data_IF_682357470346
#
_entry.id   IF_682357470346
#
_cell.length_a   1.000
_cell.length_b   1.000
_cell.length_c   1.000
_cell.angle_alpha   90.00
_cell.angle_beta   90.00
_cell.angle_gamma   90.00
#
_symmetry.space_group_name_H-M   'P 1'
#
loop_
_entity.id
_entity.type
_entity.pdbx_description
1 polymer ?
2 non-polymer ?
3 non-polymer ?
4 water ?
#
# COMPACT_ATOMS: atom_id res chain seq x y z
N UNK A 6 -1.93 11.70 -18.29
CA UNK A 6 -1.04 12.73 -17.70
C UNK A 6 0.42 12.32 -17.84
N UNK A 7 1.30 13.09 -17.21
CA UNK A 7 2.72 12.81 -17.24
C UNK A 7 3.03 11.63 -16.33
N UNK A 8 3.76 10.65 -16.85
CA UNK A 8 4.15 9.48 -16.08
C UNK A 8 5.17 9.97 -15.05
N UNK A 9 4.85 9.82 -13.78
CA UNK A 9 5.73 10.28 -12.70
C UNK A 9 6.33 9.16 -11.86
N UNK A 10 7.57 9.34 -11.46
CA UNK A 10 8.25 8.37 -10.60
C UNK A 10 8.60 9.11 -9.33
N UNK A 11 8.24 8.52 -8.18
CA UNK A 11 8.48 9.14 -6.88
C UNK A 11 9.45 8.39 -6.03
N UNK A 12 10.17 9.13 -5.19
CA UNK A 12 11.14 8.55 -4.27
C UNK A 12 10.49 8.47 -2.86
N UNK A 13 10.06 7.28 -2.47
CA UNK A 13 9.44 7.09 -1.17
C UNK A 13 10.30 6.16 -0.35
N UNK A 14 11.59 6.50 -0.26
CA UNK A 14 12.58 5.72 0.49
C UNK A 14 13.06 6.60 1.66
N UNK A 15 13.23 6.00 2.85
CA UNK A 15 13.69 6.81 3.99
C UNK A 15 15.21 7.08 4.00
N UNK A 16 15.72 7.56 2.87
CA UNK A 16 17.15 7.87 2.74
C UNK A 16 17.60 9.03 3.63
N UNK A 17 16.66 9.66 4.35
CA UNK A 17 17.02 10.74 5.26
C UNK A 17 17.93 10.10 6.31
N UNK A 18 17.74 8.79 6.51
CA UNK A 18 18.52 8.01 7.48
C UNK A 18 19.97 7.82 7.02
N UNK A 19 20.28 8.27 5.82
CA UNK A 19 21.63 8.15 5.28
C UNK A 19 22.40 9.46 5.38
N UNK A 20 21.68 10.54 5.68
CA UNK A 20 22.29 11.86 5.79
C UNK A 20 23.46 11.92 6.78
N UNK A 21 23.39 11.10 7.82
CA UNK A 21 24.44 11.07 8.83
C UNK A 21 25.78 10.64 8.24
N UNK A 22 25.74 9.86 7.16
CA UNK A 22 26.94 9.38 6.50
C UNK A 22 27.32 10.29 5.32
N UNK A 23 26.71 11.47 5.27
CA UNK A 23 26.97 12.42 4.19
C UNK A 23 26.46 11.90 2.85
N UNK A 24 25.29 11.27 2.89
CA UNK A 24 24.67 10.73 1.69
C UNK A 24 23.26 11.30 1.69
N UNK A 25 23.07 12.39 0.94
CA UNK A 25 21.79 13.07 0.89
C UNK A 25 20.91 12.76 -0.32
N UNK A 26 21.37 11.83 -1.15
CA UNK A 26 20.63 11.41 -2.33
C UNK A 26 20.09 12.59 -3.14
N UNK A 27 20.96 13.54 -3.46
CA UNK A 27 20.57 14.71 -4.25
C UNK A 27 20.58 14.36 -5.74
N UNK A 28 21.09 13.18 -6.06
CA UNK A 28 21.14 12.76 -7.46
C UNK A 28 19.79 12.22 -7.95
N UNK A 29 18.92 11.89 -7.02
CA UNK A 29 17.59 11.36 -7.34
C UNK A 29 16.87 12.22 -8.36
N UNK A 30 16.89 13.53 -8.15
CA UNK A 30 16.21 14.44 -9.05
C UNK A 30 16.90 14.61 -10.41
N UNK A 31 18.16 14.18 -10.50
CA UNK A 31 18.87 14.28 -11.77
C UNK A 31 18.29 13.24 -12.74
N UNK A 32 17.59 12.25 -12.18
CA UNK A 32 16.99 11.21 -13.00
C UNK A 32 15.52 11.46 -13.19
N UNK A 33 15.13 12.71 -12.98
CA UNK A 33 13.74 13.09 -13.16
C UNK A 33 12.80 12.37 -12.18
N UNK A 34 13.35 11.88 -11.07
CA UNK A 34 12.54 11.23 -10.04
C UNK A 34 12.15 12.30 -9.01
N UNK A 35 10.86 12.39 -8.70
CA UNK A 35 10.35 13.38 -7.75
C UNK A 35 10.78 13.04 -6.33
N UNK A 36 11.36 14.01 -5.62
CA UNK A 36 11.81 13.77 -4.25
C UNK A 36 11.43 14.90 -3.30
N UNK A 37 11.00 14.54 -2.10
CA UNK A 37 10.62 15.56 -1.12
C UNK A 37 11.80 16.50 -0.90
N UNK A 38 11.53 17.78 -0.70
CA UNK A 38 12.60 18.74 -0.45
C UNK A 38 13.33 18.31 0.82
N UNK A 39 14.64 18.50 0.84
CA UNK A 39 15.49 18.13 1.98
C UNK A 39 15.54 16.63 2.22
N UNK A 40 14.97 15.86 1.29
CA UNK A 40 14.95 14.40 1.39
C UNK A 40 14.25 13.93 2.67
N UNK A 41 13.23 14.64 3.12
CA UNK A 41 12.48 14.21 4.31
C UNK A 41 11.64 13.00 3.89
N UNK A 42 11.44 12.03 4.78
CA UNK A 42 10.64 10.85 4.43
C UNK A 42 9.19 11.27 4.19
N UNK A 43 8.58 11.91 5.18
CA UNK A 43 7.23 12.43 4.99
C UNK A 43 7.47 13.87 4.55
N UNK A 44 7.22 14.16 3.28
CA UNK A 44 7.47 15.51 2.80
C UNK A 44 6.44 16.09 1.88
N UNK A 45 6.84 17.13 1.17
CA UNK A 45 5.97 17.86 0.27
C UNK A 45 5.46 17.15 -0.98
N UNK A 46 6.19 16.13 -1.44
CA UNK A 46 5.78 15.40 -2.64
C UNK A 46 4.98 14.15 -2.29
N UNK A 47 5.42 13.44 -1.26
CA UNK A 47 4.76 12.21 -0.88
C UNK A 47 4.98 11.91 0.60
N UNK A 48 4.01 11.23 1.19
CA UNK A 48 4.09 10.86 2.59
C UNK A 48 3.23 9.63 2.86
N UNK A 49 3.85 8.60 3.43
CA UNK A 49 3.14 7.38 3.77
C UNK A 49 3.07 7.31 5.29
N UNK A 50 1.91 6.92 5.81
CA UNK A 50 1.69 6.84 7.24
C UNK A 50 1.39 5.41 7.58
N UNK A 51 2.24 4.79 8.39
CA UNK A 51 2.07 3.38 8.75
C UNK A 51 1.10 3.17 9.90
N UNK A 52 0.05 2.39 9.65
CA UNK A 52 -0.97 2.06 10.64
C UNK A 52 -1.33 3.28 11.50
N UNK A 53 -1.73 4.39 10.87
CA UNK A 53 -2.09 5.61 11.62
C UNK A 53 -3.42 5.51 12.37
N UNK A 54 -3.58 6.32 13.41
CA UNK A 54 -4.82 6.30 14.17
C UNK A 54 -4.87 5.14 15.14
N UNK A 55 -6.02 4.49 15.21
CA UNK A 55 -6.15 3.34 16.10
C UNK A 55 -7.23 2.44 15.55
N UNK A 56 -6.98 1.92 14.35
CA UNK A 56 -7.92 1.01 13.71
C UNK A 56 -8.16 -0.19 14.62
N UNK A 57 -9.43 -0.58 14.82
CA UNK A 57 -9.71 -1.74 15.66
C UNK A 57 -8.94 -2.92 15.04
N UNK A 58 -8.21 -3.67 15.84
CA UNK A 58 -7.44 -4.80 15.31
C UNK A 58 -6.93 -5.69 16.42
N UNK A 59 -6.49 -6.89 16.02
CA UNK A 59 -5.94 -7.86 16.96
C UNK A 59 -4.44 -7.91 16.69
N UNK A 60 -3.67 -7.43 17.66
CA UNK A 60 -2.22 -7.39 17.54
C UNK A 60 -1.54 -8.62 18.11
N UNK A 61 -0.61 -9.18 17.34
CA UNK A 61 0.14 -10.36 17.79
C UNK A 61 1.20 -9.88 18.79
N UNK A 62 1.25 -10.54 19.94
CA UNK A 62 2.23 -10.19 20.97
C UNK A 62 3.58 -10.85 20.70
N UNK A 63 3.62 -11.63 19.61
CA UNK A 63 4.82 -12.36 19.17
C UNK A 63 5.16 -13.57 20.04
N UNK A 64 4.16 -14.12 20.73
CA UNK A 64 4.37 -15.31 21.54
C UNK A 64 3.16 -16.22 21.39
N UNK A 65 2.41 -16.02 20.31
CA UNK A 65 1.24 -16.85 20.05
C UNK A 65 -0.08 -16.25 20.51
N UNK A 66 0.00 -15.24 21.37
CA UNK A 66 -1.17 -14.58 21.91
C UNK A 66 -1.45 -13.25 21.21
N UNK A 67 -2.63 -12.70 21.46
CA UNK A 67 -3.06 -11.44 20.85
C UNK A 67 -3.53 -10.43 21.90
N UNK A 68 -3.48 -9.17 21.50
CA UNK A 68 -3.93 -8.07 22.34
C UNK A 68 -4.93 -7.27 21.50
N UNK A 69 -6.14 -7.08 22.00
CA UNK A 69 -7.15 -6.32 21.27
C UNK A 69 -6.80 -4.84 21.27
N UNK A 70 -6.96 -4.17 20.13
CA UNK A 70 -6.71 -2.74 20.06
C UNK A 70 -8.04 -2.10 19.63
N UNK A 71 -8.54 -1.17 20.44
CA UNK A 71 -9.80 -0.50 20.14
C UNK A 71 -10.90 -1.48 19.71
N UNK A 72 -11.17 -2.48 20.56
CA UNK A 72 -12.23 -3.45 20.26
C UNK A 72 -11.85 -4.71 19.51
N UNK A 73 -10.65 -4.74 18.91
CA UNK A 73 -10.22 -5.93 18.18
C UNK A 73 -10.74 -6.02 16.75
N UNK A 74 -12.03 -5.76 16.54
CA UNK A 74 -12.61 -5.78 15.20
C UNK A 74 -13.46 -4.51 15.05
N UNK A 75 -13.54 -3.97 13.83
CA UNK A 75 -14.31 -2.73 13.64
C UNK A 75 -15.74 -2.67 14.17
N UNK A 76 -16.48 -3.77 14.13
CA UNK A 76 -17.86 -3.77 14.62
C UNK A 76 -17.89 -3.61 16.15
N UNK A 77 -16.72 -3.62 16.79
CA UNK A 77 -16.66 -3.45 18.24
C UNK A 77 -15.81 -2.22 18.57
N UNK A 78 -15.38 -1.50 17.55
CA UNK A 78 -14.50 -0.38 17.77
C UNK A 78 -15.15 0.96 18.09
N UNK A 79 -14.35 1.86 18.64
CA UNK A 79 -14.82 3.20 18.96
C UNK A 79 -14.25 4.12 17.87
N UNK A 80 -15.13 4.63 16.99
CA UNK A 80 -14.68 5.48 15.88
C UNK A 80 -14.07 6.79 16.34
N UNK A 81 -14.60 7.37 17.43
CA UNK A 81 -14.07 8.64 17.90
C UNK A 81 -12.61 8.56 18.33
N UNK A 82 -12.26 7.51 19.06
CA UNK A 82 -10.88 7.32 19.52
C UNK A 82 -9.97 7.14 18.30
N UNK A 83 -10.42 6.36 17.33
CA UNK A 83 -9.59 6.18 16.13
C UNK A 83 -9.35 7.49 15.40
N UNK A 84 -10.43 8.22 15.06
CA UNK A 84 -10.31 9.48 14.33
C UNK A 84 -9.50 10.53 15.09
N UNK A 85 -9.66 10.58 16.41
CA UNK A 85 -8.90 11.54 17.19
C UNK A 85 -7.42 11.20 17.09
N UNK A 86 -7.08 9.93 17.26
CA UNK A 86 -5.69 9.48 17.17
C UNK A 86 -5.14 9.64 15.77
N UNK A 87 -6.00 9.55 14.76
CA UNK A 87 -5.56 9.69 13.37
C UNK A 87 -5.06 11.13 13.15
N UNK A 88 -5.89 12.12 13.47
CA UNK A 88 -5.50 13.52 13.29
C UNK A 88 -4.22 13.83 14.07
N UNK A 89 -4.10 13.30 15.28
CA UNK A 89 -2.91 13.51 16.10
C UNK A 89 -1.66 12.96 15.41
N UNK A 90 -1.70 11.67 15.04
CA UNK A 90 -0.58 11.01 14.38
C UNK A 90 -0.14 11.78 13.15
N UNK A 91 -1.12 12.24 12.37
CA UNK A 91 -0.83 12.98 11.15
C UNK A 91 -0.10 14.29 11.41
N UNK A 92 -0.56 15.04 12.42
CA UNK A 92 0.08 16.30 12.75
C UNK A 92 1.48 16.06 13.30
N UNK A 93 1.60 15.07 14.17
CA UNK A 93 2.88 14.74 14.78
C UNK A 93 3.93 14.34 13.74
N UNK A 94 3.54 13.54 12.76
CA UNK A 94 4.45 13.08 11.72
C UNK A 94 4.69 14.13 10.63
N UNK A 95 3.64 14.86 10.24
CA UNK A 95 3.78 15.87 9.20
C UNK A 95 2.67 16.93 9.30
N UNK A 96 2.91 18.00 10.08
CA UNK A 96 1.97 19.10 10.31
C UNK A 96 1.35 19.68 9.04
N UNK A 97 2.20 20.17 8.16
CA UNK A 97 1.79 20.76 6.87
C UNK A 97 0.33 20.55 6.49
N UNK A 98 -0.51 21.55 6.74
CA UNK A 98 -1.94 21.47 6.42
C UNK A 98 -2.21 21.79 4.95
N UNK A 99 -1.25 22.43 4.30
CA UNK A 99 -1.39 22.75 2.89
C UNK A 99 -0.70 21.67 2.05
N UNK A 100 -0.32 20.57 2.71
CA UNK A 100 0.31 19.43 2.02
C UNK A 100 -0.50 19.19 0.75
N UNK A 101 0.19 19.11 -0.38
CA UNK A 101 -0.51 18.93 -1.65
C UNK A 101 0.03 17.75 -2.45
N UNK A 102 0.85 16.93 -1.81
CA UNK A 102 1.44 15.78 -2.48
C UNK A 102 0.59 14.54 -2.37
N UNK A 103 1.22 13.38 -2.52
CA UNK A 103 0.52 12.11 -2.44
C UNK A 103 0.51 11.60 -1.01
N UNK A 104 -0.71 11.41 -0.49
CA UNK A 104 -0.89 10.94 0.87
C UNK A 104 -1.29 9.47 0.85
N UNK A 105 -0.47 8.63 1.47
CA UNK A 105 -0.69 7.21 1.49
C UNK A 105 -0.98 6.68 2.90
N UNK A 106 -2.21 6.19 3.10
CA UNK A 106 -2.60 5.62 4.38
C UNK A 106 -2.29 4.12 4.27
N UNK A 107 -1.31 3.67 5.05
CA UNK A 107 -0.89 2.27 5.00
C UNK A 107 -1.43 1.46 6.18
N UNK A 108 -2.57 0.80 5.95
CA UNK A 108 -3.19 -0.04 6.97
C UNK A 108 -3.40 -1.40 6.34
N UNK A 109 -2.75 -2.43 6.91
CA UNK A 109 -2.83 -3.77 6.34
C UNK A 109 -3.26 -4.88 7.29
N UNK A 110 -3.68 -4.53 8.51
CA UNK A 110 -4.09 -5.56 9.48
C UNK A 110 -5.28 -6.39 9.05
N UNK A 111 -6.21 -5.79 8.31
CA UNK A 111 -7.34 -6.52 7.73
C UNK A 111 -7.84 -5.76 6.48
N UNK A 112 -8.65 -6.43 5.67
CA UNK A 112 -9.23 -5.84 4.47
C UNK A 112 -10.71 -5.77 4.76
N UNK A 113 -11.41 -4.77 4.20
CA UNK A 113 -12.85 -4.58 4.43
C UNK A 113 -13.77 -5.65 3.88
N UNK A 114 -13.24 -6.54 3.05
CA UNK A 114 -14.02 -7.65 2.52
C UNK A 114 -13.66 -8.84 3.41
N UNK A 115 -14.64 -9.37 4.15
CA UNK A 115 -14.45 -10.48 5.10
C UNK A 115 -13.60 -11.61 4.53
N UNK A 116 -13.98 -12.08 3.34
CA UNK A 116 -13.31 -13.17 2.66
C UNK A 116 -11.83 -12.94 2.38
N UNK A 117 -11.42 -11.68 2.18
CA UNK A 117 -10.04 -11.36 1.83
C UNK A 117 -9.06 -11.23 2.97
N UNK A 118 -9.30 -11.94 4.06
CA UNK A 118 -8.41 -11.87 5.20
C UNK A 118 -7.81 -13.24 5.39
N UNK A 119 -6.58 -13.41 4.88
CA UNK A 119 -5.87 -14.68 4.98
C UNK A 119 -4.61 -14.46 5.81
N UNK A 120 -3.89 -15.54 6.08
CA UNK A 120 -2.64 -15.45 6.83
C UNK A 120 -2.79 -14.71 8.14
N UNK A 121 -1.93 -13.72 8.39
CA UNK A 121 -1.99 -13.01 9.66
C UNK A 121 -3.19 -12.04 9.81
N UNK A 122 -4.06 -12.01 8.81
CA UNK A 122 -5.24 -11.16 8.87
C UNK A 122 -6.45 -12.00 9.27
N UNK A 123 -6.36 -13.30 9.06
CA UNK A 123 -7.46 -14.21 9.34
C UNK A 123 -8.01 -14.21 10.78
N UNK A 124 -7.18 -13.87 11.76
CA UNK A 124 -7.63 -13.85 13.15
C UNK A 124 -8.86 -12.94 13.30
N UNK A 125 -8.96 -11.93 12.44
CA UNK A 125 -10.09 -11.02 12.53
C UNK A 125 -11.40 -11.70 12.15
N UNK A 126 -11.33 -12.67 11.26
CA UNK A 126 -12.51 -13.42 10.86
C UNK A 126 -12.96 -14.28 12.03
N UNK A 127 -11.99 -14.99 12.63
CA UNK A 127 -12.28 -15.88 13.75
C UNK A 127 -12.84 -15.18 14.98
N UNK A 128 -12.31 -13.99 15.28
CA UNK A 128 -12.78 -13.22 16.41
C UNK A 128 -14.22 -12.74 16.14
N UNK A 129 -14.49 -12.32 14.90
CA UNK A 129 -15.83 -11.86 14.53
C UNK A 129 -16.85 -13.00 14.69
N UNK A 130 -16.44 -14.20 14.29
CA UNK A 130 -17.28 -15.38 14.38
C UNK A 130 -17.52 -15.76 15.84
N UNK A 131 -16.46 -15.74 16.65
CA UNK A 131 -16.58 -16.06 18.08
C UNK A 131 -17.56 -15.10 18.76
N UNK A 132 -17.57 -13.84 18.33
CA UNK A 132 -18.48 -12.86 18.93
C UNK A 132 -19.92 -13.27 18.67
N UNK A 133 -20.24 -13.57 17.42
CA UNK A 133 -21.60 -13.95 17.09
C UNK A 133 -22.01 -15.27 17.73
N UNK A 134 -21.09 -16.23 17.74
CA UNK A 134 -21.39 -17.54 18.34
C UNK A 134 -21.75 -17.37 19.81
N UNK A 135 -20.93 -16.62 20.56
CA UNK A 135 -21.18 -16.41 21.99
C UNK A 135 -22.53 -15.72 22.21
N UNK A 136 -22.98 -14.99 21.18
CA UNK A 136 -24.22 -14.24 21.25
C UNK A 136 -25.42 -15.09 20.86
N UNK A 137 -25.19 -16.09 20.00
CA UNK A 137 -26.24 -16.97 19.53
C UNK A 137 -25.77 -18.41 19.57
N UNK A 138 -25.65 -18.97 20.78
CA UNK A 138 -25.20 -20.36 20.96
C UNK A 138 -26.04 -21.37 20.19
N UNK A 139 -27.31 -21.04 19.95
CA UNK A 139 -28.22 -21.94 19.23
C UNK A 139 -28.15 -21.92 17.71
N UNK A 140 -27.50 -20.91 17.15
CA UNK A 140 -27.36 -20.77 15.70
C UNK A 140 -26.43 -21.80 15.11
N UNK A 141 -26.60 -22.11 13.83
CA UNK A 141 -25.72 -23.06 13.16
C UNK A 141 -24.52 -22.31 12.59
N UNK A 142 -23.59 -23.05 11.97
CA UNK A 142 -22.40 -22.45 11.40
C UNK A 142 -22.67 -21.37 10.34
N UNK A 143 -23.51 -21.70 9.36
CA UNK A 143 -23.85 -20.77 8.28
C UNK A 143 -24.42 -19.45 8.81
N UNK A 145 -24.05 -18.05 11.77
CA UNK A 145 -23.03 -17.32 12.50
C UNK A 145 -22.04 -16.63 11.57
N UNK A 146 -21.58 -17.35 10.56
CA UNK A 146 -20.62 -16.82 9.59
C UNK A 146 -21.23 -15.67 8.79
N UNK A 147 -22.47 -15.85 8.37
CA UNK A 147 -23.16 -14.83 7.59
C UNK A 147 -23.31 -13.53 8.39
N UNK A 148 -23.74 -13.67 9.64
CA UNK A 148 -23.93 -12.52 10.51
C UNK A 148 -22.60 -11.87 10.88
N UNK A 149 -21.56 -12.67 11.06
CA UNK A 149 -20.24 -12.13 11.41
C UNK A 149 -19.67 -11.33 10.24
N UNK A 150 -19.81 -11.87 9.04
CA UNK A 150 -19.29 -11.20 7.85
C UNK A 150 -20.02 -9.87 7.66
N UNK A 151 -21.34 -9.89 7.83
CA UNK A 151 -22.16 -8.69 7.68
C UNK A 151 -21.71 -7.56 8.60
N UNK A 152 -21.55 -7.85 9.89
CA UNK A 152 -21.12 -6.84 10.88
C UNK A 152 -19.71 -6.33 10.61
N UNK A 153 -18.81 -7.26 10.32
CA UNK A 153 -17.43 -6.88 10.05
C UNK A 153 -17.34 -5.91 8.86
N UNK A 154 -18.01 -6.27 7.77
CA UNK A 154 -17.95 -5.43 6.57
C UNK A 154 -18.62 -4.07 6.73
N UNK A 155 -19.72 -4.03 7.47
CA UNK A 155 -20.41 -2.76 7.68
C UNK A 155 -19.50 -1.77 8.37
N UNK A 156 -18.90 -2.18 9.48
CA UNK A 156 -18.04 -1.27 10.22
C UNK A 156 -16.63 -1.11 9.66
N UNK A 157 -16.12 -2.13 8.97
CA UNK A 157 -14.79 -2.01 8.38
C UNK A 157 -14.88 -0.88 7.33
N UNK A 158 -15.98 -0.87 6.58
CA UNK A 158 -16.21 0.15 5.58
C UNK A 158 -16.36 1.54 6.22
N UNK A 159 -17.15 1.61 7.30
CA UNK A 159 -17.37 2.86 8.01
C UNK A 159 -16.05 3.43 8.51
N UNK A 160 -15.21 2.60 9.12
CA UNK A 160 -13.91 3.09 9.60
C UNK A 160 -13.01 3.56 8.47
N UNK A 161 -12.92 2.77 7.40
CA UNK A 161 -12.05 3.15 6.31
C UNK A 161 -12.55 4.40 5.57
N UNK A 162 -13.87 4.49 5.38
CA UNK A 162 -14.44 5.63 4.68
C UNK A 162 -14.29 6.93 5.48
N UNK A 163 -14.62 6.89 6.77
CA UNK A 163 -14.49 8.09 7.59
C UNK A 163 -13.06 8.55 7.76
N UNK A 164 -12.11 7.61 7.80
CA UNK A 164 -10.71 7.97 7.95
C UNK A 164 -10.23 8.74 6.73
N UNK A 165 -10.67 8.29 5.56
CA UNK A 165 -10.30 8.91 4.29
C UNK A 165 -10.94 10.31 4.21
N UNK A 166 -12.20 10.43 4.59
CA UNK A 166 -12.88 11.73 4.58
C UNK A 166 -12.18 12.74 5.51
N UNK A 167 -11.68 12.26 6.64
CA UNK A 167 -10.99 13.13 7.61
C UNK A 167 -9.62 13.57 7.06
N UNK A 168 -8.92 12.67 6.39
CA UNK A 168 -7.62 12.99 5.80
C UNK A 168 -7.82 14.06 4.73
N UNK A 169 -8.85 13.89 3.92
CA UNK A 169 -9.15 14.84 2.85
C UNK A 169 -9.67 16.17 3.40
N UNK A 170 -10.38 16.13 4.52
CA UNK A 170 -10.90 17.35 5.10
C UNK A 170 -9.78 18.19 5.69
N UNK A 171 -8.80 17.56 6.35
CA UNK A 171 -7.71 18.30 6.96
C UNK A 171 -6.51 18.60 6.05
N UNK A 172 -6.41 17.91 4.93
CA UNK A 172 -5.35 18.12 3.94
C UNK A 172 -6.08 18.13 2.61
N UNK A 173 -6.88 19.16 2.41
CA UNK A 173 -7.71 19.34 1.22
C UNK A 173 -6.98 19.39 -0.11
N UNK A 174 -5.70 19.74 -0.10
CA UNK A 174 -4.94 19.83 -1.36
C UNK A 174 -4.20 18.56 -1.76
N UNK A 175 -4.18 17.55 -0.89
CA UNK A 175 -3.47 16.31 -1.19
C UNK A 175 -4.31 15.26 -1.92
N UNK A 176 -3.62 14.28 -2.51
CA UNK A 176 -4.26 13.17 -3.22
C UNK A 176 -4.11 11.97 -2.29
N UNK A 177 -5.22 11.54 -1.69
CA UNK A 177 -5.19 10.44 -0.73
C UNK A 177 -5.57 9.05 -1.26
N UNK A 178 -5.00 8.02 -0.66
CA UNK A 178 -5.32 6.67 -1.06
C UNK A 178 -4.74 5.68 -0.06
N UNK A 179 -5.33 4.48 0.01
CA UNK A 179 -4.83 3.42 0.89
C UNK A 179 -3.80 2.58 0.12
N UNK A 180 -2.65 2.34 0.73
CA UNK A 180 -1.61 1.53 0.12
C UNK A 180 -2.16 0.16 -0.28
N UNK A 181 -1.78 -0.32 -1.47
CA UNK A 181 -2.18 -1.65 -1.87
C UNK A 181 -3.47 -1.90 -2.62
N UNK A 182 -4.43 -0.97 -2.55
CA UNK A 182 -5.71 -1.14 -3.22
C UNK A 182 -5.69 -0.52 -4.62
N UNK A 183 -6.34 -1.16 -5.59
CA UNK A 183 -7.07 -2.43 -5.48
C UNK A 183 -6.19 -3.66 -5.57
N UNK A 184 -6.53 -4.70 -4.80
CA UNK A 184 -5.79 -5.95 -4.81
C UNK A 184 -6.20 -6.81 -5.99
N UNK A 185 -5.38 -7.80 -6.28
CA UNK A 185 -5.52 -8.65 -7.46
C UNK A 185 -5.35 -10.14 -7.14
N UNK A 186 -4.34 -10.46 -6.34
CA UNK A 186 -4.06 -11.83 -5.92
C UNK A 186 -3.68 -12.76 -7.07
N UNK A 187 -2.85 -12.27 -7.98
CA UNK A 187 -2.40 -13.07 -9.11
C UNK A 187 -1.08 -13.75 -8.73
N UNK A 188 -0.55 -14.60 -9.59
CA UNK A 188 0.68 -15.32 -9.30
C UNK A 188 0.67 -15.94 -7.91
N UNK A 189 -0.39 -16.68 -7.61
CA UNK A 189 -0.53 -17.36 -6.31
C UNK A 189 -0.60 -18.88 -6.54
N UNK A 190 -0.65 -19.68 -5.45
CA UNK A 190 -0.72 -21.14 -5.57
C UNK A 190 -1.81 -21.70 -6.49
N UNK A 191 -3.05 -21.30 -6.28
CA UNK A 191 -4.14 -21.79 -7.13
C UNK A 191 -4.56 -20.78 -8.19
N UNK A 192 -3.65 -19.86 -8.50
CA UNK A 192 -3.89 -18.84 -9.51
C UNK A 192 -2.52 -18.34 -9.95
N UNK A 193 -1.68 -19.28 -10.35
CA UNK A 193 -0.31 -18.98 -10.78
C UNK A 193 -0.27 -18.47 -12.21
N UNK A 194 -0.95 -17.35 -12.43
CA UNK A 194 -1.03 -16.71 -13.73
C UNK A 194 -1.12 -15.21 -13.51
N UNK A 195 -0.89 -14.41 -14.57
CA UNK A 195 -0.97 -12.95 -14.44
C UNK A 195 -2.36 -12.46 -14.06
N UNK A 196 -3.38 -13.12 -14.59
CA UNK A 196 -4.77 -12.71 -14.33
C UNK A 196 -5.15 -12.65 -12.86
N UNK A 197 -5.79 -11.57 -12.46
CA UNK A 197 -6.22 -11.43 -11.07
C UNK A 197 -7.30 -12.48 -10.80
N UNK A 198 -7.50 -12.78 -9.53
CA UNK A 198 -8.53 -13.73 -9.16
C UNK A 198 -9.87 -13.12 -9.62
N UNK A 199 -10.70 -13.92 -10.30
CA UNK A 199 -11.98 -13.41 -10.79
C UNK A 199 -12.93 -12.92 -9.68
N UNK A 200 -12.95 -13.62 -8.55
CA UNK A 200 -13.80 -13.20 -7.44
C UNK A 200 -13.31 -11.84 -6.96
N UNK A 201 -12.00 -11.65 -6.96
CA UNK A 201 -11.42 -10.37 -6.52
C UNK A 201 -11.82 -9.25 -7.49
N UNK A 202 -11.84 -9.56 -8.78
CA UNK A 202 -12.24 -8.56 -9.77
C UNK A 202 -13.65 -8.08 -9.47
N UNK A 203 -14.55 -9.04 -9.21
CA UNK A 203 -15.95 -8.69 -8.91
C UNK A 203 -16.08 -7.89 -7.61
N UNK A 204 -15.31 -8.25 -6.59
CA UNK A 204 -15.35 -7.53 -5.33
C UNK A 204 -14.78 -6.13 -5.53
N UNK A 205 -13.78 -6.00 -6.40
CA UNK A 205 -13.25 -4.66 -6.65
C UNK A 205 -14.31 -3.80 -7.33
N UNK A 206 -15.13 -4.40 -8.19
CA UNK A 206 -16.20 -3.66 -8.87
C UNK A 206 -17.14 -3.05 -7.83
N UNK A 207 -17.40 -3.78 -6.75
CA UNK A 207 -18.31 -3.32 -5.72
C UNK A 207 -17.70 -2.45 -4.62
N UNK A 208 -16.42 -2.11 -4.75
CA UNK A 208 -15.78 -1.25 -3.76
C UNK A 208 -15.61 0.21 -4.15
N UNK A 209 -16.48 0.69 -5.03
CA UNK A 209 -16.43 2.09 -5.47
C UNK A 209 -16.59 3.04 -4.28
N UNK A 210 -17.24 2.58 -3.22
CA UNK A 210 -17.40 3.41 -2.02
C UNK A 210 -16.02 3.82 -1.51
N UNK A 211 -15.02 2.96 -1.68
CA UNK A 211 -13.68 3.34 -1.25
C UNK A 211 -12.97 4.10 -2.37
N UNK A 212 -12.91 3.52 -3.55
CA UNK A 212 -12.17 4.16 -4.64
C UNK A 212 -12.68 5.54 -5.07
N UNK A 213 -13.99 5.78 -5.01
CA UNK A 213 -14.51 7.10 -5.40
C UNK A 213 -14.04 8.19 -4.45
N UNK A 214 -13.68 7.81 -3.23
CA UNK A 214 -13.22 8.80 -2.26
C UNK A 214 -11.71 8.95 -2.19
N UNK A 215 -11.00 8.27 -3.09
CA UNK A 215 -9.56 8.38 -3.14
C UNK A 215 -9.23 9.24 -4.36
N UNK A 216 -8.05 9.84 -4.36
CA UNK A 216 -7.61 10.67 -5.47
C UNK A 216 -6.50 9.95 -6.26
N UNK A 217 -6.19 8.73 -5.85
CA UNK A 217 -5.14 7.92 -6.49
C UNK A 217 -5.33 6.44 -6.12
N UNK A 218 -4.94 5.53 -7.01
CA UNK A 218 -5.01 4.09 -6.72
C UNK A 218 -3.56 3.67 -6.56
N UNK A 219 -3.30 2.88 -5.52
CA UNK A 219 -1.94 2.49 -5.18
C UNK A 219 -1.64 0.99 -5.10
N UNK A 220 -1.78 0.26 -6.22
CA UNK A 220 -1.50 -1.17 -6.15
C UNK A 220 -0.01 -1.37 -5.87
N UNK A 221 0.32 -2.49 -5.25
CA UNK A 221 1.71 -2.80 -4.92
C UNK A 221 2.19 -3.93 -5.82
N UNK A 222 3.30 -3.71 -6.51
CA UNK A 222 3.77 -4.73 -7.40
C UNK A 222 5.14 -5.29 -7.06
N UNK A 223 5.37 -5.57 -5.77
CA UNK A 223 6.64 -6.13 -5.33
C UNK A 223 6.79 -7.53 -5.92
N UNK A 224 7.98 -7.86 -6.41
CA UNK A 224 8.20 -9.18 -6.98
C UNK A 224 9.03 -10.05 -6.04
N UNK A 225 9.04 -11.35 -6.31
CA UNK A 225 9.77 -12.31 -5.48
C UNK A 225 10.76 -13.16 -6.28
N UNK A 226 11.85 -13.51 -5.60
CA UNK A 226 12.91 -14.35 -6.16
C UNK A 226 12.38 -15.76 -6.48
N UNK A 227 11.38 -16.22 -5.73
CA UNK A 227 10.83 -17.54 -5.97
C UNK A 227 10.03 -17.65 -7.28
N UNK A 228 9.79 -16.51 -7.94
CA UNK A 228 9.07 -16.50 -9.23
C UNK A 228 10.11 -16.40 -10.35
N UNK A 229 9.84 -16.99 -11.51
CA UNK A 229 10.80 -16.90 -12.62
C UNK A 229 10.73 -15.46 -13.11
N UNK A 230 11.77 -15.01 -13.85
CA UNK A 230 11.80 -13.65 -14.37
C UNK A 230 10.50 -13.31 -15.12
N UNK A 231 9.95 -14.26 -15.87
CA UNK A 231 8.73 -14.00 -16.60
C UNK A 231 7.50 -13.95 -15.70
N UNK A 232 7.48 -14.74 -14.63
CA UNK A 232 6.33 -14.71 -13.72
C UNK A 232 6.35 -13.39 -12.97
N UNK A 233 7.54 -12.82 -12.82
CA UNK A 233 7.68 -11.53 -12.13
C UNK A 233 6.99 -10.45 -12.97
N UNK A 234 7.23 -10.47 -14.29
CA UNK A 234 6.62 -9.52 -15.21
C UNK A 234 5.10 -9.72 -15.22
N UNK A 235 4.67 -10.98 -15.20
CA UNK A 235 3.25 -11.29 -15.18
C UNK A 235 2.58 -10.79 -13.90
N UNK A 236 3.29 -10.87 -12.77
CA UNK A 236 2.74 -10.40 -11.50
C UNK A 236 2.46 -8.90 -11.61
N UNK A 237 3.42 -8.17 -12.16
CA UNK A 237 3.25 -6.74 -12.33
C UNK A 237 2.14 -6.47 -13.36
N UNK A 238 2.21 -7.13 -14.49
CA UNK A 238 1.21 -6.96 -15.55
C UNK A 238 -0.23 -7.01 -15.03
N UNK A 239 -0.58 -8.11 -14.37
CA UNK A 239 -1.92 -8.28 -13.85
C UNK A 239 -2.39 -7.24 -12.83
N UNK A 240 -1.49 -6.83 -11.95
CA UNK A 240 -1.87 -5.86 -10.94
C UNK A 240 -2.08 -4.45 -11.49
N UNK A 241 -1.27 -4.04 -12.46
CA UNK A 241 -1.43 -2.71 -13.04
C UNK A 241 -2.72 -2.73 -13.89
N UNK A 242 -2.92 -3.81 -14.65
CA UNK A 242 -4.11 -3.94 -15.48
C UNK A 242 -5.40 -3.83 -14.63
N UNK A 243 -5.45 -4.52 -13.49
CA UNK A 243 -6.62 -4.47 -12.61
C UNK A 243 -6.84 -3.05 -12.05
N UNK A 244 -5.78 -2.39 -11.57
CA UNK A 244 -5.93 -1.02 -11.05
C UNK A 244 -6.41 -0.06 -12.17
N UNK A 245 -5.86 -0.23 -13.38
CA UNK A 245 -6.25 0.63 -14.50
C UNK A 245 -7.71 0.34 -14.90
N UNK A 246 -8.11 -0.93 -14.86
CA UNK A 246 -9.49 -1.32 -15.18
C UNK A 246 -10.41 -0.63 -14.17
N UNK A 247 -10.09 -0.77 -12.89
CA UNK A 247 -10.88 -0.16 -11.83
C UNK A 247 -10.98 1.36 -12.02
N UNK A 248 -9.85 2.03 -12.22
CA UNK A 248 -9.83 3.48 -12.44
C UNK A 248 -10.74 3.87 -13.62
N UNK A 249 -10.56 3.21 -14.75
CA UNK A 249 -11.36 3.49 -15.96
C UNK A 249 -12.84 3.31 -15.76
N UNK A 250 -13.24 2.45 -14.82
CA UNK A 250 -14.66 2.21 -14.56
C UNK A 250 -15.25 3.22 -13.57
N UNK A 251 -14.41 4.02 -12.92
CA UNK A 251 -14.89 5.01 -11.97
C UNK A 251 -15.21 6.35 -12.65
N UNK A 252 -15.96 7.18 -11.94
CA UNK A 252 -16.35 8.49 -12.46
C UNK A 252 -15.16 9.37 -12.81
N UNK A 253 -14.27 9.61 -11.87
CA UNK A 253 -13.14 10.50 -12.15
C UNK A 253 -11.79 9.87 -12.52
N UNK A 254 -11.79 8.58 -12.85
CA UNK A 254 -10.57 7.89 -13.24
C UNK A 254 -9.29 8.34 -12.51
N UNK A 255 -9.17 8.00 -11.22
CA UNK A 255 -7.99 8.38 -10.43
C UNK A 255 -6.69 7.84 -11.02
N UNK A 256 -5.60 8.59 -10.85
CA UNK A 256 -4.32 8.13 -11.38
C UNK A 256 -3.87 6.87 -10.65
N UNK A 257 -3.22 5.99 -11.39
CA UNK A 257 -2.71 4.74 -10.83
C UNK A 257 -1.21 4.83 -10.65
N UNK A 258 -0.76 4.80 -9.39
CA UNK A 258 0.66 4.86 -9.07
C UNK A 258 1.02 3.55 -8.37
N UNK A 259 1.89 2.77 -9.00
CA UNK A 259 2.28 1.46 -8.47
C UNK A 259 3.44 1.49 -7.48
N UNK A 260 3.25 0.85 -6.33
CA UNK A 260 4.30 0.77 -5.33
C UNK A 260 5.29 -0.28 -5.81
N UNK A 261 6.57 0.09 -5.83
CA UNK A 261 7.62 -0.79 -6.34
C UNK A 261 8.82 -0.77 -5.38
N UNK A 262 9.47 -1.91 -5.21
CA UNK A 262 10.61 -2.02 -4.30
C UNK A 262 11.85 -2.52 -5.06
N UNK A 263 13.02 -1.98 -4.71
CA UNK A 263 14.27 -2.35 -5.38
C UNK A 263 14.94 -3.64 -4.92
N UNK A 264 14.36 -4.33 -3.94
CA UNK A 264 14.89 -5.62 -3.49
C UNK A 264 13.74 -6.62 -3.58
N UNK A 265 14.05 -7.92 -3.60
CA UNK A 265 13.02 -8.95 -3.69
C UNK A 265 12.31 -9.10 -2.36
N UNK A 266 10.99 -9.16 -2.42
CA UNK A 266 10.17 -9.27 -1.22
C UNK A 266 10.52 -10.46 -0.34
N UNK A 267 11.02 -11.54 -0.95
CA UNK A 267 11.39 -12.73 -0.21
C UNK A 267 12.89 -12.90 -0.06
N UNK A 268 13.64 -11.87 -0.45
CA UNK A 268 15.11 -11.87 -0.36
C UNK A 268 15.51 -10.41 -0.31
N UNK A 269 15.15 -9.74 0.78
CA UNK A 269 15.39 -8.31 0.96
C UNK A 269 16.82 -7.79 0.92
N UNK A 270 17.81 -8.69 0.93
CA UNK A 270 19.18 -8.22 0.85
C UNK A 270 19.72 -8.32 -0.56
N UNK A 271 18.83 -8.65 -1.49
CA UNK A 271 19.20 -8.77 -2.89
C UNK A 271 18.42 -7.77 -3.74
N UNK A 272 19.14 -6.92 -4.46
CA UNK A 272 18.52 -5.93 -5.32
C UNK A 272 18.00 -6.57 -6.60
N UNK A 273 16.95 -5.98 -7.17
CA UNK A 273 16.41 -6.49 -8.42
C UNK A 273 17.51 -6.39 -9.48
N UNK A 274 17.60 -7.40 -10.33
CA UNK A 274 18.59 -7.38 -11.40
C UNK A 274 18.19 -6.25 -12.32
N UNK A 275 19.10 -5.78 -13.18
CA UNK A 275 18.79 -4.71 -14.10
C UNK A 275 17.66 -5.09 -15.04
N UNK A 276 17.60 -6.36 -15.42
CA UNK A 276 16.55 -6.86 -16.30
C UNK A 276 15.18 -6.72 -15.61
N UNK A 277 15.11 -7.13 -14.35
CA UNK A 277 13.86 -7.04 -13.62
C UNK A 277 13.40 -5.59 -13.46
N UNK A 278 14.34 -4.66 -13.22
CA UNK A 278 13.95 -3.26 -13.09
C UNK A 278 13.40 -2.77 -14.42
N UNK A 279 14.16 -3.00 -15.48
CA UNK A 279 13.76 -2.57 -16.80
C UNK A 279 12.40 -3.13 -17.20
N UNK A 280 12.25 -4.45 -17.06
CA UNK A 280 11.01 -5.12 -17.45
C UNK A 280 9.79 -4.78 -16.60
N UNK A 281 9.97 -4.60 -15.29
CA UNK A 281 8.83 -4.28 -14.45
C UNK A 281 8.38 -2.84 -14.69
N UNK A 282 9.32 -1.93 -14.93
CA UNK A 282 8.98 -0.53 -15.21
C UNK A 282 8.23 -0.47 -16.54
N UNK A 283 8.76 -1.14 -17.55
CA UNK A 283 8.09 -1.13 -18.85
C UNK A 283 6.69 -1.74 -18.74
N UNK A 284 6.52 -2.74 -17.89
CA UNK A 284 5.23 -3.38 -17.74
C UNK A 284 4.22 -2.41 -17.11
N UNK A 285 4.69 -1.57 -16.18
CA UNK A 285 3.82 -0.59 -15.54
C UNK A 285 3.39 0.43 -16.60
N UNK A 286 4.36 0.85 -17.41
CA UNK A 286 4.09 1.81 -18.48
C UNK A 286 3.10 1.24 -19.48
N UNK A 287 3.45 0.10 -20.05
CA UNK A 287 2.66 -0.60 -21.05
C UNK A 287 1.22 -0.85 -20.69
N UNK A 288 0.96 -1.11 -19.41
CA UNK A 288 -0.39 -1.41 -18.98
C UNK A 288 -1.25 -0.24 -18.54
N UNK A 289 -0.80 0.97 -18.84
CA UNK A 289 -1.58 2.15 -18.50
C UNK A 289 -1.31 2.83 -17.18
N UNK A 290 -0.26 2.44 -16.47
CA UNK A 290 0.03 3.09 -15.21
C UNK A 290 0.36 4.56 -15.41
N UNK A 291 0.13 5.36 -14.37
CA UNK A 291 0.41 6.79 -14.43
C UNK A 291 1.70 7.13 -13.71
N UNK A 292 2.33 6.12 -13.12
CA UNK A 292 3.55 6.38 -12.41
C UNK A 292 4.04 5.25 -11.53
N UNK A 293 5.15 5.50 -10.86
CA UNK A 293 5.78 4.51 -9.99
C UNK A 293 6.23 5.18 -8.71
N UNK A 294 6.03 4.49 -7.58
CA UNK A 294 6.48 5.01 -6.30
C UNK A 294 7.49 4.00 -5.81
N UNK A 295 8.75 4.41 -5.78
CA UNK A 295 9.83 3.54 -5.33
C UNK A 295 9.81 3.56 -3.80
N UNK A 296 9.54 2.40 -3.20
CA UNK A 296 9.45 2.34 -1.74
C UNK A 296 10.69 1.69 -1.15
N UNK A 297 10.96 2.03 0.11
CA UNK A 297 12.08 1.44 0.81
C UNK A 297 11.79 1.25 2.28
N UNK A 298 12.40 0.23 2.87
CA UNK A 298 12.23 -0.06 4.28
C UNK A 298 13.36 0.60 5.07
N UNK A 299 13.12 0.88 6.35
CA UNK A 299 14.17 1.47 7.18
C UNK A 299 15.37 0.51 7.16
N UNK A 300 15.06 -0.79 7.12
CA UNK A 300 16.09 -1.82 7.09
C UNK A 300 17.02 -1.69 5.89
N UNK A 301 16.52 -1.06 4.83
CA UNK A 301 17.31 -0.88 3.60
C UNK A 301 18.38 0.19 3.74
N UNK A 302 18.21 1.10 4.69
CA UNK A 302 19.18 2.19 4.83
C UNK A 302 19.66 2.39 6.27
N UNK A 303 19.80 1.29 7.01
CA UNK A 303 20.25 1.38 8.40
C UNK A 303 21.75 1.10 8.59
N UNK A 304 22.56 1.45 7.59
CA UNK A 304 24.01 1.24 7.66
C UNK A 304 24.68 2.00 6.51
N UNK A 305 25.95 2.31 6.68
CA UNK A 305 26.70 3.04 5.66
C UNK A 305 26.78 2.22 4.38
N UNK A 306 27.20 0.97 4.53
CA UNK A 306 27.33 0.05 3.39
C UNK A 306 26.03 -0.04 2.60
N UNK A 307 24.92 -0.23 3.31
CA UNK A 307 23.61 -0.30 2.65
C UNK A 307 23.29 0.99 1.93
N UNK A 308 23.54 2.12 2.59
CA UNK A 308 23.27 3.41 1.96
C UNK A 308 24.13 3.62 0.71
N UNK A 309 25.41 3.23 0.79
CA UNK A 309 26.30 3.38 -0.37
C UNK A 309 25.82 2.44 -1.47
N UNK A 310 25.43 1.23 -1.11
CA UNK A 310 24.92 0.27 -2.09
C UNK A 310 23.74 0.92 -2.83
N UNK A 311 22.80 1.45 -2.05
CA UNK A 311 21.63 2.09 -2.64
C UNK A 311 22.03 3.22 -3.57
N UNK A 312 23.00 4.04 -3.16
CA UNK A 312 23.44 5.15 -4.00
C UNK A 312 24.01 4.69 -5.35
N UNK A 313 24.84 3.66 -5.34
CA UNK A 313 25.40 3.16 -6.59
C UNK A 313 24.33 2.58 -7.51
N UNK A 314 23.41 1.83 -6.89
CA UNK A 314 22.30 1.21 -7.60
C UNK A 314 21.51 2.29 -8.32
N UNK A 315 21.34 3.43 -7.65
CA UNK A 315 20.62 4.54 -8.22
C UNK A 315 21.35 5.11 -9.43
N UNK A 316 22.64 5.40 -9.27
CA UNK A 316 23.43 5.99 -10.35
C UNK A 316 23.72 5.08 -11.53
N UNK A 317 23.90 3.79 -11.28
CA UNK A 317 24.23 2.87 -12.37
C UNK A 317 23.09 2.02 -12.94
N UNK A 318 22.08 1.72 -12.12
CA UNK A 318 20.97 0.89 -12.58
C UNK A 318 19.62 1.60 -12.62
N UNK A 319 19.10 1.94 -11.45
CA UNK A 319 17.80 2.58 -11.29
C UNK A 319 17.58 3.94 -11.96
N UNK A 320 18.46 4.90 -11.66
CA UNK A 320 18.31 6.22 -12.23
C UNK A 320 18.24 6.21 -13.74
N UNK A 321 19.23 5.62 -14.42
CA UNK A 321 19.22 5.58 -15.90
C UNK A 321 17.91 5.04 -16.45
N UNK A 322 17.44 3.94 -15.88
CA UNK A 322 16.19 3.33 -16.32
C UNK A 322 15.01 4.27 -16.05
N UNK A 323 14.98 4.86 -14.87
CA UNK A 323 13.91 5.79 -14.50
C UNK A 323 13.80 6.96 -15.48
N UNK A 324 14.90 7.68 -15.69
CA UNK A 324 14.86 8.83 -16.58
C UNK A 324 14.58 8.39 -18.02
N UNK A 325 15.08 7.21 -18.39
CA UNK A 325 14.85 6.69 -19.73
C UNK A 325 13.37 6.39 -19.92
N UNK A 326 12.72 5.89 -18.88
CA UNK A 326 11.30 5.57 -18.96
C UNK A 326 10.48 6.84 -19.10
N UNK A 327 10.90 7.90 -18.43
CA UNK A 327 10.17 9.17 -18.48
C UNK A 327 10.72 10.16 -19.50
N UNK A 328 11.88 9.87 -20.07
CA UNK A 328 12.53 10.76 -21.03
C UNK A 328 13.07 10.09 -22.28
N UNK A 329 12.86 8.78 -22.38
CA UNK A 329 13.31 7.96 -23.52
C UNK A 329 13.49 8.75 -24.82
#
# INVERSE_FOLDING_TARGET
SERPKRVFNIYWNVPTFMCHQYDLYFDEVTNFNIKRNSKDDFQGDKIAIFYDPGEFPALLSLKDGKYKKRNGGVPQEGNITIHLQKFIENLDKIYPNRNFSGIGVIDFERWRPIFRQNWGNMKIHKNFSIDLVRNEHPTWNKKXIELEASKRFEKYARFFMEETLKLAKKTRKQADWGYYGYPYCFNMSPNNLVPECDVTAMHENDKMSWLFNNQNVLLPSVYVRQELTPDQRIGLVQGRVKEAVRISNNLKHSPKVLSYWWYVYQDETNTFLTETDVKKTFQEIVINGGDGIIIWGSSSDVNSLSKCKRLQDYLLTVLGPIAINVTEAVN
#
